data_IF_866396895113
#
_entry.id   IF_866396895113
#
_cell.length_a   1.000
_cell.length_b   1.000
_cell.length_c   1.000
_cell.angle_alpha   90.00
_cell.angle_beta   90.00
_cell.angle_gamma   90.00
#
_symmetry.space_group_name_H-M   'P 1'
#
loop_
_entity.id
_entity.type
_entity.pdbx_description
1 polymer ?
#
# COMPACT_ATOMS: atom_id res chain seq x y z
N UNK A 1 -6.52 1.75 2.79
CA UNK A 1 -6.72 2.55 3.89
C UNK A 1 -7.20 4.41 3.65
N UNK A 2 -7.51 4.72 4.34
CA UNK A 2 -7.88 6.23 4.43
C UNK A 2 -6.61 7.07 5.26
N UNK A 3 -6.14 7.97 5.69
CA UNK A 3 -5.51 8.82 6.89
C UNK A 3 -5.47 9.97 6.48
N UNK A 4 -5.70 11.25 7.46
CA UNK A 4 -5.28 12.25 7.57
C UNK A 4 -3.99 12.72 7.92
N UNK A 5 -3.03 13.50 7.28
CA UNK A 5 -1.93 13.99 7.77
C UNK A 5 -1.85 15.53 7.92
N UNK A 6 -0.53 15.58 8.89
CA UNK A 6 -0.19 17.21 9.13
C UNK A 6 0.59 17.37 8.78
N UNK A 7 0.99 18.50 8.77
CA UNK A 7 2.38 18.81 7.98
C UNK A 7 3.61 18.57 8.99
N UNK A 8 3.71 17.94 10.21
CA UNK A 8 4.63 17.09 10.76
C UNK A 8 4.69 16.43 10.23
N UNK A 9 4.25 15.24 9.38
CA UNK A 9 4.03 14.29 9.02
C UNK A 9 4.83 14.21 7.26
N UNK A 10 4.23 15.61 7.07
CA UNK A 10 4.22 15.74 5.11
C UNK A 10 5.95 16.32 5.22
N UNK A 11 6.58 16.86 6.27
CA UNK A 11 7.99 17.46 6.43
C UNK A 11 9.07 16.54 5.91
N UNK A 12 8.44 15.64 7.16
CA UNK A 12 9.30 14.27 7.39
C UNK A 12 9.84 13.25 5.94
N UNK A 13 8.40 13.28 5.07
CA UNK A 13 9.31 13.20 3.41
C UNK A 13 10.21 13.80 2.26
N UNK A 14 9.96 15.51 2.57
CA UNK A 14 10.80 16.29 2.46
C UNK A 14 12.05 16.65 2.69
N UNK A 15 12.11 16.52 4.14
CA UNK A 15 13.30 16.43 5.12
C UNK A 15 13.47 15.71 6.39
N UNK A 16 14.76 14.80 6.23
CA UNK A 16 15.21 14.27 6.73
C UNK A 16 15.08 14.17 8.11
N UNK A 17 13.94 13.79 9.11
CA UNK A 17 14.30 14.06 10.60
C UNK A 17 13.36 12.43 11.17
N UNK A 18 13.60 12.79 12.66
CA UNK A 18 13.11 11.49 13.38
C UNK A 18 11.82 10.69 12.62
N UNK A 19 11.86 9.75 12.51
CA UNK A 19 10.58 8.77 12.17
C UNK A 19 10.25 8.99 10.28
N UNK A 20 11.13 9.60 9.63
CA UNK A 20 10.87 9.70 8.03
C UNK A 20 10.58 8.63 7.34
N UNK A 21 11.39 7.56 8.16
CA UNK A 21 11.12 6.52 7.45
C UNK A 21 10.07 5.62 7.48
N UNK A 22 8.89 5.74 8.38
CA UNK A 22 7.80 5.39 8.98
C UNK A 22 7.23 6.81 8.30
N UNK A 23 7.35 7.67 7.62
CA UNK A 23 6.36 8.54 7.19
C UNK A 23 6.42 8.16 5.69
N UNK A 24 7.49 7.94 5.15
CA UNK A 24 7.44 7.67 3.69
C UNK A 24 6.68 5.93 3.18
N UNK A 25 6.56 5.11 4.79
CA UNK A 25 5.28 4.12 4.38
C UNK A 25 3.98 4.93 4.10
N UNK A 26 3.43 6.02 4.66
CA UNK A 26 2.45 6.73 4.38
C UNK A 26 2.19 6.53 2.65
N UNK A 27 3.42 6.80 1.70
CA UNK A 27 2.75 6.93 0.34
C UNK A 27 2.84 5.89 0.29
N UNK A 28 2.43 5.01 0.36
CA UNK A 28 2.53 3.57 -0.22
C UNK A 28 1.28 3.92 -1.27
N UNK A 29 0.98 2.72 -2.33
CA UNK A 29 -0.01 2.90 -3.04
C UNK A 29 -1.73 2.62 -2.26
N UNK A 30 -1.36 1.66 -1.11
CA UNK A 30 -3.06 0.85 -0.70
C UNK A 30 -2.78 2.12 0.28
N UNK A 31 -2.51 3.30 0.30
CA UNK A 31 -2.85 4.36 1.87
C UNK A 31 -3.51 5.60 1.33
N UNK A 32 -4.34 5.97 1.07
CA UNK A 32 -4.82 7.47 0.46
C UNK A 32 -5.03 8.41 1.70
N UNK A 33 -4.00 9.58 1.12
CA UNK A 33 -3.26 10.33 2.11
C UNK A 33 -4.40 11.77 2.07
N UNK A 34 -5.29 12.07 2.58
CA UNK A 34 -5.67 13.45 2.81
C UNK A 34 -5.39 14.24 3.85
N UNK A 35 -5.52 15.80 3.47
CA UNK A 35 -4.94 17.01 4.44
C UNK A 35 -5.73 18.30 3.93
N UNK A 36 -6.03 19.26 4.85
CA UNK A 36 -6.44 20.41 4.46
C UNK A 36 -5.58 21.23 3.65
N UNK A 37 -6.19 22.30 3.02
CA UNK A 37 -5.55 22.30 1.67
C UNK A 37 -4.43 23.52 2.35
N UNK A 38 -4.18 24.18 3.69
CA UNK A 38 -3.15 24.97 4.28
C UNK A 38 -1.99 24.07 4.52
N UNK A 39 -1.91 22.38 4.75
CA UNK A 39 -1.12 21.70 4.93
C UNK A 39 0.40 22.33 4.06
N UNK A 40 0.01 22.69 2.95
CA UNK A 40 1.24 23.44 1.85
C UNK A 40 1.81 24.82 2.28
N UNK A 41 1.05 25.29 2.95
CA UNK A 41 1.53 26.55 4.03
C UNK A 41 2.21 26.70 4.92
N UNK A 42 2.04 25.65 5.62
CA UNK A 42 3.03 24.85 7.01
C UNK A 42 4.62 24.08 6.39
N UNK A 43 4.04 23.40 5.40
CA UNK A 43 5.10 22.80 5.00
C UNK A 43 6.04 24.18 4.44
N UNK A 44 5.58 24.88 3.76
CA UNK A 44 6.21 25.75 3.19
C UNK A 44 6.86 26.80 4.32
N UNK A 45 6.14 27.51 4.97
CA UNK A 45 6.81 27.77 6.64
C UNK A 45 8.33 27.14 7.59
N UNK A 46 8.12 25.70 7.51
CA UNK A 46 9.07 25.21 7.84
C UNK A 46 10.26 24.85 7.02
N UNK A 47 9.91 24.48 5.93
CA UNK A 47 11.14 25.01 4.70
C UNK A 47 11.55 26.64 4.87
N UNK A 48 11.48 27.70 5.20
CA UNK A 48 12.05 28.93 4.86
C UNK A 48 12.06 29.00 6.92
N UNK A 49 11.30 28.31 7.90
CA UNK A 49 12.24 28.50 9.06
C UNK A 49 14.20 27.77 9.23
N UNK A 50 14.17 26.46 8.28
CA UNK A 50 15.00 25.86 8.74
C UNK A 50 15.93 26.11 7.17
N UNK A 51 15.35 26.94 6.24
CA UNK A 51 16.78 28.19 5.31
C UNK A 51 17.31 29.24 6.17
N UNK A 52 16.39 29.71 6.76
CA UNK A 52 16.63 31.22 7.74
C UNK A 52 17.25 30.78 9.13
N UNK A 53 17.24 29.55 9.59
CA UNK A 53 18.65 29.19 10.58
C UNK A 53 19.57 28.34 9.92
N UNK A 54 19.85 28.00 8.92
CA UNK A 54 20.85 27.10 7.91
C UNK A 54 21.02 25.86 8.30
N UNK A 55 19.71 25.49 8.41
CA UNK A 55 19.54 23.74 8.64
C UNK A 55 19.84 23.22 7.38
N UNK A 56 19.05 24.01 6.19
CA UNK A 56 19.36 23.21 4.72
C UNK A 56 20.20 23.93 4.26
N UNK A 57 21.17 23.56 3.50
CA UNK A 57 22.26 24.36 2.35
C UNK A 57 21.18 25.34 1.21
N UNK A 58 20.25 24.50 0.55
CA UNK A 58 19.46 24.89 -0.28
C UNK A 58 18.40 24.73 -0.08
N UNK A 59 17.22 25.84 -0.22
CA UNK A 59 15.47 25.36 -0.10
C UNK A 59 14.95 24.59 -1.52
N UNK A 60 15.90 25.41 -2.44
CA UNK A 60 14.91 25.15 -3.51
C UNK A 60 14.30 23.81 -4.16
N UNK A 61 15.49 22.89 -4.21
CA UNK A 61 15.64 21.26 -4.00
C UNK A 61 13.41 20.89 -3.24
N UNK A 62 13.64 21.73 -1.94
CA UNK A 62 12.24 21.36 -1.41
C UNK A 62 10.87 22.14 -1.58
N UNK A 63 11.38 23.09 -2.23
CA UNK A 63 10.25 23.86 -2.63
C UNK A 63 9.65 23.24 -4.01
N UNK A 64 10.29 21.97 -4.51
CA UNK A 64 10.25 21.41 -6.02
C UNK A 64 9.20 20.44 -5.27
N UNK A 65 9.85 19.93 -4.29
CA UNK A 65 9.31 18.79 -3.76
C UNK A 65 7.60 19.26 -3.30
N UNK A 66 7.82 20.08 -2.81
CA UNK A 66 6.34 20.77 -1.87
C UNK A 66 5.37 20.85 -3.18
N UNK A 67 5.97 21.31 -4.31
CA UNK A 67 4.96 21.26 -5.23
C UNK A 67 4.17 20.07 -5.95
N UNK A 68 4.78 19.09 -5.57
CA UNK A 68 4.54 17.69 -6.48
C UNK A 68 3.61 17.01 -4.90
N UNK A 69 3.53 17.79 -4.07
CA UNK A 69 3.11 16.92 -2.67
C UNK A 69 1.36 16.58 -3.22
N UNK A 70 1.11 17.57 -3.87
CA UNK A 70 -0.69 17.09 -4.56
C UNK A 70 -0.86 16.13 -5.50
N UNK A 71 -0.02 15.66 -5.91
CA UNK A 71 0.13 14.10 -6.85
C UNK A 71 -0.18 12.67 -5.35
N UNK A 72 0.28 13.01 -4.12
CA UNK A 72 0.60 12.39 -2.95
C UNK A 72 -1.05 12.48 -2.09
N UNK A 73 -1.12 13.48 -1.80
CA UNK A 73 -2.48 14.16 -0.84
C UNK A 73 -3.20 14.83 -0.91
N UNK A 74 -4.93 14.59 -1.19
CA UNK A 74 -5.78 14.73 -1.55
C UNK A 74 -6.65 15.98 -0.77
N UNK A 75 -6.13 17.23 -1.54
CA UNK A 75 -6.37 18.00 -0.74
C UNK A 75 -7.99 18.78 -0.40
N UNK A 76 -7.99 19.38 0.99
CA UNK A 76 -9.30 19.65 1.33
C UNK A 76 -9.51 21.46 1.56
N UNK A 77 -10.92 22.00 0.93
CA UNK A 77 -10.45 23.40 1.48
C UNK A 77 -10.82 23.75 2.98
N UNK A 78 -9.85 24.44 3.56
CA UNK A 78 -9.83 24.51 5.07
C UNK A 78 -11.13 25.71 5.26
N UNK A 79 -11.66 26.58 4.28
CA UNK A 79 -12.56 26.73 4.35
C UNK A 79 -14.14 26.18 4.52
N UNK A 80 -14.33 24.65 4.36
CA UNK A 80 -15.18 23.75 4.56
C UNK A 80 -14.90 23.68 6.30
N UNK A 81 -13.90 23.56 6.98
CA UNK A 81 -13.42 22.80 8.05
C UNK A 81 -13.73 23.86 8.97
N UNK A 82 -13.16 25.19 8.72
CA UNK A 82 -13.05 25.88 9.93
C UNK A 82 -14.00 26.19 11.19
N UNK A 83 -15.19 26.15 10.54
CA UNK A 83 -15.79 26.10 11.62
C UNK A 83 -16.39 25.10 12.65
N UNK A 84 -16.40 24.32 11.99
CA UNK A 84 -16.08 22.90 12.89
C UNK A 84 -14.59 22.85 13.99
N UNK A 85 -13.50 23.05 13.24
CA UNK A 85 -12.19 23.51 13.43
C UNK A 85 -12.09 24.29 14.73
N UNK A 86 -12.89 25.47 14.69
CA UNK A 86 -12.82 26.59 15.74
C UNK A 86 -13.86 25.65 17.21
N UNK A 87 -14.60 24.96 16.82
CA UNK A 87 -15.25 24.64 18.08
C UNK A 87 -14.86 23.09 18.70
N UNK A 88 -13.80 22.54 17.44
CA UNK A 88 -13.07 21.49 18.60
C UNK A 88 -12.16 22.41 19.06
N UNK A 89 -11.28 23.64 18.76
CA UNK A 89 -10.54 24.25 19.31
C UNK A 89 -10.72 24.74 20.92
N UNK A 90 -11.74 25.29 20.95
CA UNK A 90 -12.32 25.79 21.93
C UNK A 90 -12.99 24.90 23.12
N UNK A 91 -12.92 23.44 22.58
CA UNK A 91 -13.85 22.21 23.03
C UNK A 91 -12.84 22.11 24.30
N UNK A 92 -11.66 21.13 23.45
CA UNK A 92 -10.51 20.52 23.53
C UNK A 92 -9.08 21.41 24.14
N UNK A 93 -9.75 22.71 24.46
CA UNK A 93 -8.13 23.59 24.55
C UNK A 93 -6.88 23.93 23.63
N UNK A 94 -7.54 23.84 22.31
CA UNK A 94 -6.02 23.63 21.55
C UNK A 94 -5.63 24.75 20.45
N UNK A 95 -4.67 25.24 19.73
CA UNK A 95 -4.68 26.03 18.57
C UNK A 95 -5.79 25.35 17.47
N UNK A 96 -6.02 26.56 16.80
CA UNK A 96 -7.13 26.19 15.73
C UNK A 96 -6.91 25.40 14.57
N UNK A 97 -5.08 25.73 14.28
CA UNK A 97 -4.52 25.08 13.16
C UNK A 97 -4.63 23.71 13.36
N UNK A 98 -3.86 23.35 14.60
CA UNK A 98 -4.13 21.77 14.50
C UNK A 98 -5.21 21.05 14.71
N UNK A 99 -6.29 22.05 15.19
CA UNK A 99 -8.11 21.46 15.11
C UNK A 99 -8.75 21.57 13.74
N UNK A 100 -8.23 21.95 13.00
CA UNK A 100 -8.30 21.96 11.07
C UNK A 100 -8.28 20.21 11.20
N UNK A 101 -6.87 19.84 11.44
CA UNK A 101 -6.80 18.41 10.86
C UNK A 101 -7.65 17.71 12.07
N UNK A 102 -8.10 17.76 12.93
CA UNK A 102 -9.06 17.39 13.65
C UNK A 102 -10.54 17.13 13.03
N UNK A 103 -10.60 18.30 12.52
CA UNK A 103 -11.55 18.92 11.78
C UNK A 103 -11.90 17.69 10.48
N UNK A 104 -11.05 17.57 9.62
CA UNK A 104 -10.70 17.25 8.50
C UNK A 104 -10.99 15.45 8.62
N UNK A 105 -10.33 14.93 9.83
CA UNK A 105 -10.31 13.45 10.35
C UNK A 105 -11.37 12.86 10.72
N UNK A 106 -12.24 13.95 11.48
CA UNK A 106 -13.86 13.77 11.82
C UNK A 106 -14.80 13.87 10.15
N UNK A 107 -14.14 14.43 9.07
CA UNK A 107 -15.38 14.03 7.98
C UNK A 107 -15.18 13.44 7.43
N UNK A 108 -13.35 12.95 7.05
CA UNK A 108 -13.61 11.74 6.16
C UNK A 108 -13.64 10.40 6.96
N UNK A 109 -13.79 10.18 8.54
CA UNK A 109 -13.99 9.46 9.04
C UNK A 109 -12.63 8.43 9.22
N UNK A 110 -11.42 9.05 9.34
CA UNK A 110 -10.56 8.78 9.02
C UNK A 110 -9.56 8.92 10.01
N UNK A 111 -8.17 8.02 10.76
CA UNK A 111 -7.66 8.91 11.61
C UNK A 111 -6.60 9.73 11.30
N UNK A 112 -5.82 10.67 11.77
CA UNK A 112 -4.95 11.89 12.09
C UNK A 112 -3.49 11.09 12.52
N UNK A 113 -3.13 11.16 11.62
CA UNK A 113 -1.87 10.82 11.87
C UNK A 113 -0.44 12.01 11.80
N UNK A 114 -0.07 11.93 13.12
CA UNK A 114 1.06 13.41 13.43
C UNK A 114 1.94 12.65 14.48
N UNK A 115 3.28 14.05 13.77
CA UNK A 115 4.12 13.51 14.89
C UNK A 115 4.21 14.71 16.25
N UNK A 116 3.03 15.31 16.51
CA UNK A 116 2.54 16.28 16.90
C UNK A 116 2.43 15.49 18.61
N UNK A 117 2.91 15.13 19.30
CA UNK A 117 2.57 14.47 20.86
C UNK A 117 1.26 15.39 21.88
N UNK A 118 2.09 16.30 21.97
CA UNK A 118 0.76 17.42 22.44
C UNK A 118 -0.67 17.26 21.82
N UNK A 119 -1.13 17.25 20.74
CA UNK A 119 -2.22 17.13 19.63
C UNK A 119 -2.68 15.97 20.15
N UNK A 120 -1.64 14.70 20.10
CA UNK A 120 -2.03 13.35 20.04
C UNK A 120 -2.64 12.87 21.65
N UNK A 121 -2.09 13.26 22.36
CA UNK A 121 -2.48 13.07 23.89
C UNK A 121 -3.85 14.41 24.08
N UNK A 122 -4.02 15.16 23.59
CA UNK A 122 -5.24 16.30 23.71
C UNK A 122 -6.49 15.58 23.08
N UNK A 123 -5.88 14.95 21.81
CA UNK A 123 -7.16 14.59 21.58
C UNK A 123 -7.81 13.64 21.92
N UNK A 124 -7.05 12.29 21.68
CA UNK A 124 -7.35 11.28 22.55
C UNK A 124 -8.25 11.19 24.09
N UNK A 125 -7.91 12.47 25.12
CA UNK A 125 -8.24 12.83 25.98
C UNK A 125 -9.79 13.74 25.87
N UNK A 126 -9.50 14.55 24.93
CA UNK A 126 -10.82 15.43 24.71
C UNK A 126 -11.75 15.05 23.02
N UNK A 127 -11.19 14.19 22.95
CA UNK A 127 -11.96 13.87 21.41
C UNK A 127 -11.52 12.08 20.97
N UNK A 128 -12.41 11.54 21.66
CA UNK A 128 -12.25 10.28 21.47
C UNK A 128 -12.85 9.53 20.33
N UNK A 129 -13.63 10.80 19.31
CA UNK A 129 -14.51 10.04 18.10
C UNK A 129 -13.41 10.06 16.87
N UNK A 130 -12.21 11.05 17.50
CA UNK A 130 -10.72 10.72 16.08
C UNK A 130 -10.05 9.80 16.91
N UNK A 131 -9.63 8.98 16.06
CA UNK A 131 -8.43 8.38 16.14
C UNK A 131 -7.17 9.08 15.74
N UNK A 132 -6.48 9.79 16.49
CA UNK A 132 -5.19 10.34 16.40
C UNK A 132 -3.77 9.56 16.81
N UNK A 133 -2.96 9.30 15.34
CA UNK A 133 -2.17 8.00 15.59
C UNK A 133 -0.69 9.09 15.74
N UNK A 134 -0.19 8.64 16.61
CA UNK A 134 1.82 9.26 17.17
C UNK A 134 2.40 8.82 15.93
N UNK A 135 2.72 8.90 15.03
CA UNK A 135 4.17 8.48 14.32
C UNK A 135 4.96 7.53 14.76
N UNK A 136 5.59 8.16 16.61
CA UNK A 136 6.22 7.92 16.65
C UNK A 136 6.24 6.23 17.68
N UNK A 137 4.95 6.24 17.42
CA UNK A 137 4.36 5.04 18.57
C UNK A 137 4.98 3.65 17.64
N UNK A 138 5.45 2.66 18.14
CA UNK A 138 5.86 1.34 17.78
C UNK A 138 4.46 0.69 17.30
N UNK A 139 3.09 0.58 17.62
CA UNK A 139 1.87 0.31 17.70
C UNK A 139 1.42 1.08 16.31
N UNK A 140 1.58 2.17 16.15
CA UNK A 140 1.18 3.32 14.85
C UNK A 140 2.31 2.41 13.77
N UNK A 141 3.27 2.22 14.02
CA UNK A 141 4.17 1.90 13.14
C UNK A 141 4.00 0.72 12.53
N UNK A 142 3.62 -0.31 13.21
CA UNK A 142 2.87 -1.57 12.90
C UNK A 142 1.71 -1.50 11.78
N UNK A 143 0.85 -0.66 12.42
CA UNK A 143 -0.59 0.15 11.46
C UNK A 143 0.00 0.33 10.11
N UNK A 144 0.82 1.42 9.80
CA UNK A 144 0.78 1.80 8.75
C UNK A 144 1.34 0.62 7.94
N UNK A 145 2.49 -0.13 8.56
CA UNK A 145 3.57 -1.18 7.47
C UNK A 145 2.24 -2.32 6.99
N UNK A 146 1.28 -3.09 8.49
CA UNK A 146 0.52 -3.71 7.82
C UNK A 146 -0.64 -2.76 6.70
N UNK A 147 -1.20 -1.68 6.48
CA UNK A 147 -1.88 -0.97 6.00
C UNK A 147 -1.14 -0.58 4.28
N UNK A 148 0.03 -0.49 4.34
CA UNK A 148 0.54 -0.67 3.09
C UNK A 148 1.10 -1.84 2.25
N UNK A 149 1.13 -2.93 3.03
CA UNK A 149 1.41 -4.08 2.83
C UNK A 149 0.03 -5.13 2.48
N UNK A 150 -0.65 -4.33 2.63
CA UNK A 150 -2.24 -5.26 2.89
C UNK A 150 -2.71 -6.19 1.30
N UNK A 151 -2.93 -7.05 1.15
CA UNK A 151 -3.72 -7.65 0.12
C UNK A 151 -5.29 -6.92 0.07
N UNK A 152 -5.48 -6.99 -0.96
CA UNK A 152 -7.02 -6.23 -1.55
C UNK A 152 -7.57 -7.94 -2.10
N UNK A 153 -7.04 -8.41 -2.91
CA UNK A 153 -7.83 -10.06 -2.62
C UNK A 153 -8.21 -10.94 -1.91
N UNK A 154 -8.72 -11.90 -2.11
CA UNK A 154 -9.44 -12.51 -1.09
C UNK A 154 -8.71 -13.93 -1.39
N UNK A 155 -8.26 -14.67 -0.40
CA UNK A 155 -7.97 -15.74 -0.59
C UNK A 155 -8.52 -16.57 -1.25
N UNK A 156 -10.18 -17.39 -1.43
CA UNK A 156 -10.78 -17.94 -2.06
C UNK A 156 -10.67 -17.21 -4.09
N UNK A 157 -10.48 -16.24 -4.08
CA UNK A 157 -10.13 -15.46 -5.64
C UNK A 157 -8.67 -15.87 -5.73
N UNK A 158 -7.63 -15.70 -5.13
CA UNK A 158 -6.45 -16.53 -5.58
C UNK A 158 -6.72 -17.94 -5.76
N UNK A 159 -7.26 -18.31 -5.35
CA UNK A 159 -7.18 -20.16 -5.14
C UNK A 159 -7.81 -20.50 -6.74
N UNK A 160 -9.09 -20.17 -6.42
CA UNK A 160 -9.68 -19.94 -8.51
C UNK A 160 -9.12 -19.43 -8.93
N UNK A 161 -7.93 -18.20 -9.31
CA UNK A 161 -6.68 -17.91 -10.44
C UNK A 161 -6.11 -19.07 -10.25
N UNK A 162 -5.37 -19.94 -9.51
CA UNK A 162 -4.39 -20.74 -9.64
C UNK A 162 -5.31 -22.18 -9.95
N UNK A 163 -6.50 -21.88 -9.38
CA UNK A 163 -7.49 -23.32 -9.92
C UNK A 163 -7.50 -23.47 -12.21
N UNK A 164 -8.06 -22.31 -12.02
CA UNK A 164 -8.09 -21.56 -13.77
C UNK A 164 -6.42 -22.10 -13.95
N UNK A 165 -5.37 -21.15 -13.54
CA UNK A 165 -4.40 -21.30 -14.25
C UNK A 165 -3.61 -23.12 -14.81
N UNK A 166 -4.27 -23.97 -13.34
CA UNK A 166 -3.64 -25.31 -13.55
C UNK A 166 -4.33 -25.67 -14.45
N UNK A 167 -6.05 -26.05 -14.68
CA UNK A 167 -6.91 -26.21 -15.63
C UNK A 167 -6.19 -25.63 -16.88
N UNK A 168 -5.85 -24.41 -17.84
CA UNK A 168 -5.21 -24.08 -18.12
C UNK A 168 -3.68 -24.72 -19.48
N UNK A 169 -2.58 -24.64 -18.45
CA UNK A 169 -1.84 -25.99 -18.16
C UNK A 169 -1.92 -27.24 -18.29
N UNK A 170 -2.81 -27.84 -18.05
CA UNK A 170 -3.44 -29.47 -18.60
C UNK A 170 -3.88 -29.47 -19.44
N UNK A 171 -4.53 -28.56 -20.34
CA UNK A 171 -4.82 -28.39 -21.05
C UNK A 171 -3.82 -27.98 -22.37
N UNK A 172 -3.11 -27.57 -22.30
CA UNK A 172 -2.32 -26.63 -23.37
C UNK A 172 -0.64 -28.38 -23.35
N UNK A 173 -0.63 -28.87 -22.42
CA UNK A 173 0.06 -29.75 -22.22
C UNK A 173 -0.30 -30.76 -22.97
N UNK A 174 -1.56 -31.36 -22.84
CA UNK A 174 -2.56 -32.09 -23.83
C UNK A 174 -2.42 -31.71 -24.91
N UNK A 175 -2.54 -30.64 -25.46
CA UNK A 175 -2.67 -30.25 -26.88
C UNK A 175 -1.17 -30.23 -27.30
N UNK A 176 -0.29 -29.72 -26.58
CA UNK A 176 1.17 -30.58 -27.11
C UNK A 176 1.59 -31.98 -27.07
N UNK A 177 0.76 -32.98 -26.66
CA UNK A 177 1.39 -33.91 -26.71
C UNK A 177 0.28 -34.08 -27.78
N UNK A 178 -0.45 -34.15 -27.82
CA UNK A 178 -1.47 -34.16 -29.60
C UNK A 178 -0.97 -34.05 -30.72
N UNK A 179 -0.44 -33.03 -30.57
CA UNK A 179 0.32 -32.03 -31.82
C UNK A 179 1.47 -32.70 -31.88
N UNK A 180 2.31 -33.64 -30.51
CA UNK A 180 3.27 -34.37 -30.89
C UNK A 180 3.65 -35.52 -31.05
N UNK A 181 2.20 -36.26 -31.01
CA UNK A 181 1.68 -37.60 -31.21
C UNK A 181 1.08 -37.99 -32.91
N UNK A 182 1.01 -36.70 -33.64
CA UNK A 182 0.62 -37.10 -34.91
C UNK A 182 0.80 -37.69 -35.77
N UNK A 183 0.07 -38.34 -37.10
CA UNK A 183 -0.32 -39.82 -37.63
C UNK A 183 1.38 -39.51 -38.54
N UNK A 184 1.80 -38.76 -38.34
CA UNK A 184 2.83 -38.12 -39.15
C UNK A 184 4.35 -38.73 -38.77
N UNK A 185 3.93 -38.85 -37.37
CA UNK A 185 5.33 -39.47 -36.44
C UNK A 185 5.42 -37.73 -35.65
N UNK A 186 6.41 -37.64 -34.68
CA UNK A 186 7.16 -37.08 -33.60
C UNK A 186 7.27 -35.60 -34.74
N UNK A 187 6.51 -34.24 -34.55
CA UNK A 187 6.81 -33.54 -35.31
C UNK A 187 7.43 -32.14 -34.17
N UNK A 188 7.97 -31.19 -34.65
CA UNK A 188 8.71 -30.08 -33.41
C UNK A 188 7.35 -29.19 -34.12
N UNK A 189 7.43 -28.09 -32.88
CA UNK A 189 5.84 -27.05 -32.73
C UNK A 189 6.33 -26.20 -33.64
N UNK A 190 5.31 -25.69 -34.48
CA UNK A 190 5.79 -24.15 -35.70
C UNK A 190 5.47 -22.82 -34.38
N UNK A 191 5.64 -21.93 -34.72
CA UNK A 191 5.53 -20.65 -34.25
C UNK A 191 3.72 -20.43 -34.16
N UNK A 192 3.30 -21.10 -35.19
CA UNK A 192 1.61 -21.14 -34.76
C UNK A 192 0.87 -22.31 -34.27
N UNK A 193 1.57 -23.13 -33.92
CA UNK A 193 1.58 -24.58 -33.35
C UNK A 193 1.65 -23.91 -31.70
N UNK A 194 2.49 -23.01 -31.46
CA UNK A 194 2.56 -22.23 -30.11
C UNK A 194 1.39 -21.23 -29.99
N UNK A 195 0.63 -19.89 -31.02
CA UNK A 195 0.31 -19.09 -30.54
C UNK A 195 -1.08 -19.87 -30.23
N UNK A 196 -1.61 -21.24 -31.44
CA UNK A 196 -2.68 -22.28 -30.88
C UNK A 196 -2.66 -22.33 -28.88
N UNK A 197 -2.19 -22.26 -28.43
CA UNK A 197 -2.10 -22.79 -27.35
C UNK A 197 -2.98 -21.00 -26.12
N UNK A 198 -2.78 -19.83 -26.90
CA UNK A 198 -3.15 -18.59 -26.57
C UNK A 198 -4.66 -18.76 -26.92
N UNK A 199 -5.23 -19.55 -27.35
CA UNK A 199 -7.01 -19.50 -28.30
C UNK A 199 -7.14 -20.60 -27.59
N UNK A 200 -7.20 -21.39 -26.62
CA UNK A 200 -7.54 -23.06 -25.77
C UNK A 200 -9.11 -22.63 -24.94
N UNK A 201 -9.87 -22.88 -25.16
CA UNK A 201 -11.17 -22.70 -24.10
C UNK A 201 -10.52 -22.21 -22.52
N UNK A 202 -9.50 -22.99 -22.12
CA UNK A 202 -9.01 -22.92 -20.93
C UNK A 202 -8.28 -21.48 -20.63
N UNK A 203 -7.47 -21.23 -21.84
CA UNK A 203 -6.73 -19.97 -21.48
C UNK A 203 -7.57 -18.86 -21.72
N UNK A 204 -8.69 -18.92 -22.67
CA UNK A 204 -10.34 -17.81 -22.64
C UNK A 204 -10.83 -17.92 -21.43
N UNK A 205 -10.82 -18.51 -20.53
CA UNK A 205 -11.27 -18.62 -19.24
C UNK A 205 -10.49 -18.31 -18.14
N UNK A 206 -9.13 -18.47 -18.02
CA UNK A 206 -8.26 -17.63 -17.24
C UNK A 206 -8.30 -15.96 -17.16
N UNK A 207 -7.74 -15.68 -18.94
CA UNK A 207 -7.67 -14.35 -19.02
C UNK A 207 -9.55 -13.72 -19.02
N UNK A 208 -10.48 -14.07 -19.08
CA UNK A 208 -11.88 -13.72 -18.90
C UNK A 208 -11.77 -13.68 -16.95
N UNK A 209 -11.09 -14.45 -16.26
CA UNK A 209 -11.32 -14.58 -14.83
C UNK A 209 -10.81 -12.83 -14.13
N UNK A 210 -9.31 -13.24 -14.61
CA UNK A 210 -8.11 -12.07 -14.56
C UNK A 210 -9.06 -10.75 -15.06
N UNK A 211 -9.53 -10.56 -16.11
CA UNK A 211 -10.31 -9.17 -16.66
C UNK A 211 -11.34 -8.98 -15.67
N UNK A 212 -12.05 -10.23 -15.68
CA UNK A 212 -13.00 -9.55 -14.04
C UNK A 212 -13.05 -9.10 -12.87
N UNK A 213 -11.20 -9.28 -12.49
CA UNK A 213 -10.90 -8.85 -11.28
C UNK A 213 -10.76 -7.17 -10.96
N UNK A 214 -11.02 -6.53 -10.14
CA UNK A 214 -10.43 -5.24 -9.75
C UNK A 214 -9.49 -4.87 -9.95
N UNK A 215 -8.67 -3.84 -10.31
CA UNK A 215 -7.02 -3.27 -10.65
C UNK A 215 -6.14 -3.39 -9.48
N UNK A 216 -6.58 -3.62 -8.30
CA UNK A 216 -6.58 -3.92 -7.05
C UNK A 216 -5.94 -5.34 -7.16
N UNK A 217 -6.76 -5.93 -7.02
CA UNK A 217 -6.83 -7.68 -7.04
C UNK A 217 -6.08 -7.82 -8.42
N UNK A 218 -6.04 -7.49 -9.30
CA UNK A 218 -4.67 -7.78 -10.56
C UNK A 218 -2.97 -7.21 -10.32
N UNK A 219 -3.16 -6.10 -8.99
CA UNK A 219 -2.11 -5.59 -9.08
C UNK A 219 -1.56 -6.70 -7.83
N UNK A 220 -2.16 -7.46 -7.15
CA UNK A 220 -2.36 -8.14 -6.01
C UNK A 220 -1.49 -9.26 -6.79
N UNK A 221 -2.06 -10.18 -7.54
CA UNK A 221 -1.95 -11.64 -8.47
C UNK A 221 -0.29 -11.17 -9.10
N UNK A 222 -0.23 -9.89 -9.48
CA UNK A 222 0.83 -9.39 -10.05
C UNK A 222 1.78 -9.60 -9.33
N UNK A 223 1.96 -8.63 -7.53
CA UNK A 223 2.94 -9.16 -6.70
C UNK A 223 2.66 -10.51 -5.91
N UNK A 224 2.00 -11.29 -6.00
CA UNK A 224 2.64 -12.48 -5.96
C UNK A 224 3.44 -13.14 -6.55
N UNK A 225 3.06 -12.98 -7.87
CA UNK A 225 3.75 -13.55 -8.62
C UNK A 225 5.51 -13.16 -9.39
N UNK A 226 5.26 -12.07 -8.76
CA UNK A 226 6.60 -11.73 -8.37
C UNK A 226 7.15 -11.86 -7.51
N UNK A 227 6.52 -11.76 -6.05
CA UNK A 227 7.31 -12.70 -5.00
C UNK A 227 7.61 -14.23 -4.84
N UNK A 228 6.75 -14.89 -5.17
CA UNK A 228 7.32 -16.81 -5.64
C UNK A 228 8.16 -16.41 -6.81
N UNK A 229 8.28 -15.94 -7.86
CA UNK A 229 9.44 -15.92 -8.94
C UNK A 229 10.56 -15.35 -8.31
N UNK A 230 10.87 -15.02 -7.37
CA UNK A 230 12.05 -14.40 -6.60
C UNK A 230 12.19 -14.94 -5.02
N UNK A 231 11.86 -16.24 -4.97
CA UNK A 231 11.77 -17.07 -4.03
C UNK A 231 13.50 -16.84 -3.13
N UNK A 232 14.36 -17.42 -4.36
CA UNK A 232 15.99 -17.44 -3.82
C UNK A 232 16.61 -16.34 -3.53
N UNK A 233 15.97 -15.26 -4.05
CA UNK A 233 16.84 -13.27 -4.11
C UNK A 233 16.52 -13.18 -3.12
N UNK A 234 15.77 -13.44 -1.73
CA UNK A 234 15.56 -12.70 -0.47
C UNK A 234 14.33 -11.57 -0.87
N UNK A 235 13.47 -11.62 -2.33
CA UNK A 235 12.34 -10.67 -2.17
C UNK A 235 11.75 -10.33 -0.52
N UNK A 236 11.76 -9.02 -1.01
CA UNK A 236 10.57 -8.32 -0.02
C UNK A 236 9.31 -8.13 -0.41
N UNK A 237 8.28 -8.74 0.27
CA UNK A 237 6.77 -8.28 -0.13
C UNK A 237 6.27 -6.86 -0.68
N UNK A 238 6.60 -5.97 0.09
CA UNK A 238 6.79 -4.55 0.39
C UNK A 238 6.86 -3.88 -1.23
N UNK A 239 8.09 -4.41 -1.68
CA UNK A 239 8.85 -4.07 -2.76
C UNK A 239 7.97 -4.87 -4.01
N UNK A 240 7.78 -5.65 -3.63
CA UNK A 240 7.09 -6.70 -5.01
C UNK A 240 5.03 -6.08 -5.42
N UNK A 241 5.03 -5.72 -3.97
CA UNK A 241 3.82 -4.52 -3.98
C UNK A 241 4.28 -3.27 -5.10
N UNK A 242 4.71 -2.61 -4.46
CA UNK A 242 5.02 -1.35 -4.71
C UNK A 242 5.32 -1.51 -6.46
N UNK A 243 5.99 -2.80 -6.66
CA UNK A 243 6.43 -2.90 -8.03
C UNK A 243 5.29 -2.88 -8.69
N UNK A 244 4.39 -4.11 -8.49
CA UNK A 244 3.07 -4.53 -8.84
C UNK A 244 1.98 -2.93 -8.99
N UNK A 245 2.07 -2.15 -8.65
CA UNK A 245 1.35 -1.06 -8.55
C UNK A 245 1.59 0.39 -9.51
N UNK A 246 3.25 -0.65 -9.83
CA UNK A 246 3.32 0.80 -10.97
C UNK A 246 3.47 0.45 -12.69
N UNK A 247 3.28 -1.30 -12.48
CA UNK A 247 2.66 -1.91 -13.34
C UNK A 247 1.50 -1.58 -13.84
N UNK A 248 1.21 -0.97 -15.03
CA UNK A 248 0.00 -0.19 -15.71
C UNK A 248 -1.04 -1.95 -15.87
N UNK A 249 -2.40 -1.42 -16.26
CA UNK A 249 -3.02 -2.48 -16.30
C UNK A 249 -3.32 -2.99 -17.99
N UNK A 250 -2.54 -3.05 -18.34
CA UNK A 250 -2.63 -3.11 -20.13
C UNK A 250 -2.38 -4.40 -20.77
N UNK A 251 -1.77 -5.52 -20.10
CA UNK A 251 -1.48 -6.95 -21.22
C UNK A 251 -1.77 -8.29 -19.77
N UNK A 252 -2.89 -8.59 -20.61
CA UNK A 252 -3.72 -10.15 -19.82
C UNK A 252 -3.10 -10.92 -20.35
N UNK A 253 -2.49 -11.11 -21.16
CA UNK A 253 -1.31 -12.08 -21.58
C UNK A 253 -0.38 -12.15 -20.85
N UNK A 254 0.36 -11.25 -20.52
CA UNK A 254 1.72 -11.19 -19.72
C UNK A 254 0.71 -11.45 -18.17
N UNK A 255 -0.51 -10.84 -17.68
CA UNK A 255 -1.23 -11.56 -16.34
C UNK A 255 -1.18 -12.88 -16.22
N UNK A 256 -1.68 -13.52 -17.36
CA UNK A 256 -1.99 -14.89 -17.76
C UNK A 256 -0.53 -15.96 -16.96
N UNK A 257 0.53 -15.30 -17.69
CA UNK A 257 1.73 -16.00 -18.20
C UNK A 257 2.33 -15.71 -16.89
N UNK A 258 2.32 -14.79 -15.98
CA UNK A 258 2.46 -14.71 -14.21
C UNK A 258 2.10 -15.70 -13.49
N UNK A 259 0.98 -16.47 -13.80
CA UNK A 259 0.18 -17.34 -12.96
C UNK A 259 0.91 -18.77 -12.52
N UNK A 260 2.15 -19.12 -13.38
CA UNK A 260 2.86 -20.27 -12.89
C UNK A 260 4.29 -20.08 -11.67
N UNK A 261 3.62 -18.69 -11.07
CA UNK A 261 4.25 -18.37 -10.07
C UNK A 261 3.44 -17.84 -8.27
N UNK A 262 1.66 -18.04 -9.03
CA UNK A 262 1.24 -17.65 -7.79
C UNK A 262 1.55 -18.26 -6.85
N UNK A 263 1.36 -19.70 -6.84
CA UNK A 263 0.95 -20.79 -6.22
C UNK A 263 2.47 -20.16 -5.21
N UNK A 264 3.43 -20.45 -5.33
CA UNK A 264 4.73 -20.23 -4.61
C UNK A 264 4.79 -18.76 -4.01
N UNK A 265 4.08 -18.26 -4.16
CA UNK A 265 3.86 -16.44 -3.98
C UNK A 265 3.09 -16.34 -2.77
N UNK A 266 1.78 -17.30 -3.10
CA UNK A 266 1.24 -17.53 -1.97
C UNK A 266 1.31 -18.33 -0.33
N UNK A 267 1.49 -18.95 -1.01
CA UNK A 267 2.08 -19.93 0.11
C UNK A 267 3.63 -19.28 1.28
N UNK A 268 4.51 -18.73 0.03
CA UNK A 268 5.05 -17.54 1.09
C UNK A 268 4.85 -16.37 1.61
N UNK A 269 3.82 -16.03 0.98
CA UNK A 269 3.37 -14.48 2.01
C UNK A 269 2.40 -15.49 3.43
N UNK A 270 1.67 -16.53 3.39
CA UNK A 270 0.81 -16.76 4.37
C UNK A 270 1.93 -17.64 5.06
N UNK A 271 2.93 -17.83 4.48
CA UNK A 271 4.05 -18.53 6.13
C UNK A 271 4.91 -17.45 6.72
N UNK A 272 4.89 -16.67 5.98
CA UNK A 272 5.47 -14.91 6.54
C UNK A 272 4.34 -14.27 7.44
N UNK A 273 3.11 -14.20 7.08
CA UNK A 273 2.03 -13.95 7.72
C UNK A 273 1.63 -15.17 9.32
N UNK A 274 1.50 -15.83 8.75
CA UNK A 274 1.54 -16.93 10.33
C UNK A 274 2.87 -16.77 11.13
N UNK A 275 3.87 -16.72 10.83
CA UNK A 275 5.20 -16.36 11.45
C UNK A 275 5.41 -15.08 12.40
N UNK A 276 4.91 -13.82 11.35
CA UNK A 276 4.71 -12.29 11.86
C UNK A 276 3.80 -12.50 13.67
N UNK A 277 2.50 -13.32 13.13
CA UNK A 277 1.70 -13.30 14.64
C UNK A 277 1.91 -14.43 15.65
N UNK A 278 2.53 -15.07 15.45
CA UNK A 278 3.49 -16.23 16.14
C UNK A 278 4.01 -15.14 17.20
N UNK A 279 4.99 -14.59 16.39
CA UNK A 279 6.11 -13.38 16.87
C UNK A 279 5.79 -12.56 17.96
N UNK A 280 4.50 -11.92 17.44
CA UNK A 280 3.15 -10.95 18.04
C UNK A 280 2.95 -11.45 19.51
N UNK A 281 2.19 -13.21 19.37
CA UNK A 281 1.48 -13.50 20.40
C UNK A 281 2.86 -13.80 21.56
N UNK A 282 3.83 -14.47 21.33
CA UNK A 282 5.16 -14.19 22.15
C UNK A 282 5.75 -13.33 22.50
N UNK A 283 5.83 -12.07 22.07
CA UNK A 283 5.89 -10.50 22.48
C UNK A 283 5.29 -10.30 23.64
N UNK A 284 3.69 -10.06 23.45
CA UNK A 284 2.72 -9.71 24.20
C UNK A 284 2.56 -10.57 25.32
N UNK A 285 3.25 -12.41 25.34
CA UNK A 285 3.21 -13.07 26.63
C UNK A 285 4.02 -12.75 27.14
N UNK A 286 5.40 -12.42 26.68
CA UNK A 286 6.50 -12.14 27.46
C UNK A 286 6.58 -10.77 27.89
N UNK A 287 6.03 -9.76 27.82
CA UNK A 287 5.78 -8.45 28.16
C UNK A 287 4.62 -8.38 29.44
N UNK A 288 3.38 -9.55 29.53
CA UNK A 288 2.78 -9.78 30.56
C UNK A 288 3.32 -10.29 31.49
N UNK A 289 4.08 -11.22 31.01
CA UNK A 289 5.44 -11.74 32.12
C UNK A 289 6.18 -10.85 33.27
N UNK A 290 6.86 -9.49 32.88
CA UNK A 290 7.17 -8.60 33.05
C UNK A 290 6.59 -7.40 33.76
N UNK A 291 5.40 -7.31 33.49
CA UNK A 291 4.14 -6.39 34.52
C UNK A 291 3.69 -7.32 35.67
N UNK A 292 3.40 -8.71 35.76
CA UNK A 292 3.17 -8.74 37.01
C UNK A 292 4.17 -8.85 38.00
#
# INVERSE_FOLDING_TARGET
MRLIVDASIAVKWLIAEPHSHEARQLLAPRIVLHAPDFVLTEVANVIWKKARRKEIPSPQPYVDELAKMTDAVALQPSTELVVKATALAVRIDHPVYDCVYLACAEEWAAPLVTADERLARRASEAHPTVAVWNIGEAEVTQRITAAATALVIQDDTVQRAMDAYDTFRKTADSVIETVQRGPSGARTLSPEDQDAYFETPAYRQLTKFIASLTLDERVDLKALAWYGRQAASGANWAFCLDHACRMGADDLDYEASLGRHWRSGFDRLRHRLDRDQVERIETDLAQRHTAG
#
